data_IF_598471730709
#
_entry.id   IF_598471730709
#
_cell.length_a   1.000
_cell.length_b   1.000
_cell.length_c   1.000
_cell.angle_alpha   90.00
_cell.angle_beta   90.00
_cell.angle_gamma   90.00
#
_symmetry.space_group_name_H-M   'P 1'
#
loop_
_entity.id
_entity.type
_entity.pdbx_description
1 polymer ?
#
# COMPACT_ATOMS: atom_id res chain seq x y z
N UNK A 1 -12.52 11.58 13.86
CA UNK A 1 -13.49 10.25 13.97
C UNK A 1 -13.69 9.83 12.86
N UNK A 2 -12.98 8.02 12.46
CA UNK A 2 -13.42 7.16 11.59
C UNK A 2 -14.90 6.73 11.69
N UNK A 3 -15.74 7.01 10.57
CA UNK A 3 -16.93 6.34 10.82
C UNK A 3 -16.68 5.47 9.81
N UNK A 4 -17.21 4.05 9.90
CA UNK A 4 -17.25 2.73 9.76
C UNK A 4 -18.05 2.98 8.85
N UNK A 5 -18.06 2.57 7.01
CA UNK A 5 -19.37 2.42 6.16
C UNK A 5 -19.68 1.10 5.49
N UNK A 6 -20.41 1.20 4.90
CA UNK A 6 -20.92 -0.36 4.63
C UNK A 6 -19.77 -1.40 3.88
N UNK A 7 -19.87 -2.44 4.07
CA UNK A 7 -18.79 -3.42 3.79
C UNK A 7 -19.51 -3.98 2.57
N UNK A 8 -18.88 -4.26 0.91
CA UNK A 8 -19.75 -4.41 0.16
C UNK A 8 -18.90 -5.55 -0.26
N UNK A 9 -19.41 -6.74 -0.82
CA UNK A 9 -18.56 -7.89 -1.55
C UNK A 9 -18.74 -7.05 -3.07
N UNK A 10 -17.57 -7.26 -3.75
CA UNK A 10 -17.10 -7.05 -5.09
C UNK A 10 -17.07 -8.40 -5.75
N UNK A 11 -18.10 -8.33 -6.69
CA UNK A 11 -17.90 -9.92 -7.93
C UNK A 11 -16.27 -9.02 -8.69
N UNK A 12 -15.90 -10.19 -8.39
CA UNK A 12 -14.24 -10.59 -8.89
C UNK A 12 -14.86 -10.33 -10.49
N UNK A 13 -13.90 -9.52 -10.78
CA UNK A 13 -14.10 -9.19 -12.41
C UNK A 13 -12.57 -10.29 -12.78
N UNK A 14 -12.52 -10.96 -14.00
CA UNK A 14 -11.54 -12.18 -14.53
C UNK A 14 -10.60 -11.22 -14.80
N UNK A 15 -10.65 -9.76 -14.59
CA UNK A 15 -9.19 -9.02 -14.80
C UNK A 15 -8.84 -8.19 -14.43
N UNK A 16 -9.24 -8.30 -12.88
CA UNK A 16 -8.22 -7.73 -11.71
C UNK A 16 -6.48 -7.61 -12.18
N UNK A 17 -6.24 -6.78 -13.09
CA UNK A 17 -4.47 -6.61 -13.48
C UNK A 17 -4.18 -5.12 -12.91
N UNK A 18 -3.17 -5.48 -12.49
CA UNK A 18 -2.42 -4.12 -11.29
C UNK A 18 -1.94 -2.67 -12.44
N UNK A 19 -2.38 -2.08 -12.90
CA UNK A 19 -1.90 -1.22 -13.85
C UNK A 19 -0.82 -0.78 -13.05
N UNK A 20 0.40 -1.11 -14.44
CA UNK A 20 1.65 -0.21 -13.65
C UNK A 20 1.93 1.34 -14.36
N UNK A 21 2.10 2.52 -13.79
CA UNK A 21 2.35 3.75 -14.00
C UNK A 21 3.47 3.96 -15.05
N UNK A 22 3.69 4.09 -16.25
CA UNK A 22 4.80 4.45 -16.66
C UNK A 22 4.93 5.53 -17.32
N UNK A 23 6.35 6.10 -18.33
CA UNK A 23 6.38 7.41 -18.70
C UNK A 23 5.53 7.33 -19.73
N UNK A 24 4.59 8.54 -19.56
CA UNK A 24 3.71 8.67 -20.73
C UNK A 24 2.09 7.81 -20.66
N UNK A 25 2.09 6.96 -19.68
CA UNK A 25 0.47 6.58 -19.35
C UNK A 25 0.73 5.09 -18.75
N UNK A 26 -0.08 4.27 -18.69
CA UNK A 26 -0.42 3.68 -18.21
C UNK A 26 -0.42 2.15 -18.87
N UNK A 27 0.52 1.40 -18.30
CA UNK A 27 0.82 -0.60 -19.14
C UNK A 27 -0.07 -1.37 -17.98
N UNK A 28 -1.08 -2.17 -18.62
CA UNK A 28 -1.72 -2.95 -17.94
C UNK A 28 -1.67 -3.78 -18.97
N UNK A 29 -1.64 -5.45 -17.99
CA UNK A 29 -1.74 -6.53 -18.75
C UNK A 29 -3.28 -7.09 -18.84
N UNK A 30 -4.21 -7.36 -19.88
CA UNK A 30 -5.22 -7.71 -20.13
C UNK A 30 -5.26 -8.88 -20.95
N UNK A 31 -5.80 -10.39 -20.35
CA UNK A 31 -5.49 -11.31 -21.21
C UNK A 31 -4.37 -12.20 -22.07
N UNK A 32 -3.43 -11.71 -21.27
CA UNK A 32 -2.54 -11.98 -21.62
C UNK A 32 -1.79 -11.28 -23.04
N UNK A 33 -2.24 -9.98 -23.18
CA UNK A 33 -1.68 -9.20 -23.94
C UNK A 33 -1.23 -7.71 -23.00
N UNK A 34 -0.13 -7.40 -23.10
CA UNK A 34 0.06 -5.51 -22.71
C UNK A 34 -0.76 -4.50 -23.64
N UNK A 35 -1.24 -3.99 -22.66
CA UNK A 35 -2.30 -3.03 -23.20
C UNK A 35 -1.81 -1.76 -22.79
N UNK A 36 -1.63 -0.38 -23.48
CA UNK A 36 -0.99 0.81 -23.26
C UNK A 36 -2.85 1.39 -23.22
N UNK A 37 -2.91 2.25 -22.05
CA UNK A 37 -3.74 3.17 -22.00
C UNK A 37 -2.69 4.55 -22.53
N UNK A 38 -3.70 5.07 -23.79
CA UNK A 38 -3.10 6.39 -24.22
C UNK A 38 -4.24 7.52 -23.31
N UNK A 39 -4.69 7.46 -22.16
CA UNK A 39 -5.15 8.55 -21.49
C UNK A 39 -4.12 9.68 -21.09
N UNK A 40 -4.71 10.68 -21.08
CA UNK A 40 -3.95 12.30 -20.99
C UNK A 40 -2.82 11.84 -20.57
N UNK A 41 -1.55 12.45 -21.39
CA UNK A 41 -0.19 12.80 -21.11
C UNK A 41 -0.53 12.79 -19.17
N UNK A 42 0.30 12.18 -18.15
CA UNK A 42 0.22 12.37 -16.69
C UNK A 42 1.55 13.43 -17.35
N UNK A 43 1.30 15.17 -17.89
CA UNK A 43 2.84 15.74 -17.75
C UNK A 43 3.19 15.95 -16.23
N UNK A 44 4.48 15.32 -15.80
CA UNK A 44 4.91 15.53 -14.71
C UNK A 44 5.52 14.87 -14.51
N UNK A 45 6.77 14.76 -13.25
CA UNK A 45 7.44 14.06 -12.63
C UNK A 45 7.17 13.36 -11.85
N UNK A 46 6.50 12.23 -12.49
CA UNK A 46 5.93 11.11 -11.60
C UNK A 46 6.92 10.16 -10.93
N UNK A 47 7.07 10.39 -9.23
CA UNK A 47 7.73 9.68 -8.45
C UNK A 47 6.90 8.70 -8.29
N UNK A 48 7.93 7.59 -8.07
CA UNK A 48 7.20 6.29 -7.65
C UNK A 48 8.41 5.34 -6.80
N UNK A 49 8.58 4.06 -5.90
CA UNK A 49 9.24 3.38 -5.97
C UNK A 49 8.66 1.94 -5.92
N UNK A 50 9.82 1.23 -5.85
CA UNK A 50 10.19 0.17 -6.31
C UNK A 50 11.31 -1.13 -5.20
N UNK A 51 10.47 -2.38 -4.81
CA UNK A 51 11.73 -3.11 -4.20
C UNK A 51 12.13 -3.93 -5.33
N UNK A 52 13.81 -3.76 -5.34
CA UNK A 52 14.71 -4.59 -6.03
C UNK A 52 15.70 -5.25 -5.37
N UNK A 53 15.94 -6.62 -4.87
CA UNK A 53 16.71 -7.18 -4.38
C UNK A 53 17.21 -6.76 -3.22
N UNK A 54 16.00 -7.11 -2.52
CA UNK A 54 15.06 -6.47 -1.01
C UNK A 54 15.66 -4.29 -0.51
N UNK A 55 16.13 -3.98 -1.86
CA UNK A 55 16.33 -2.72 -1.44
C UNK A 55 15.29 -1.80 -1.99
N UNK A 56 14.74 -0.57 -1.67
CA UNK A 56 13.68 0.12 -1.82
C UNK A 56 14.67 0.95 -2.75
N UNK A 57 13.81 1.33 -3.96
CA UNK A 57 14.56 2.27 -5.42
C UNK A 57 13.61 3.20 -5.42
N UNK A 58 13.80 4.81 -5.75
CA UNK A 58 12.86 5.42 -5.53
C UNK A 58 13.35 6.41 -6.97
N UNK A 59 12.30 6.60 -7.91
CA UNK A 59 12.89 6.87 -9.00
C UNK A 59 11.84 8.21 -9.52
N UNK A 60 12.40 9.63 -9.79
CA UNK A 60 11.68 10.70 -10.03
C UNK A 60 11.77 11.45 -11.30
N UNK A 61 11.65 10.22 -12.44
CA UNK A 61 11.47 10.57 -13.67
C UNK A 61 12.87 10.84 -14.18
N UNK A 62 13.92 11.54 -13.62
CA UNK A 62 15.45 11.56 -14.11
C UNK A 62 16.28 11.30 -13.44
N UNK A 63 16.46 10.88 -11.77
CA UNK A 63 16.93 9.80 -11.63
C UNK A 63 16.52 8.56 -10.72
N UNK A 64 17.74 7.88 -10.30
CA UNK A 64 16.94 6.28 -9.80
C UNK A 64 18.02 6.97 -8.55
N UNK A 65 17.74 6.17 -7.07
CA UNK A 65 18.24 5.99 -5.98
C UNK A 65 17.56 5.26 -5.42
N UNK A 66 18.65 4.78 -4.50
CA UNK A 66 18.80 3.57 -3.45
C UNK A 66 18.39 4.08 -2.24
N UNK A 67 17.16 4.23 -1.40
CA UNK A 67 17.24 4.10 -0.50
C UNK A 67 17.74 3.23 1.22
N UNK A 68 17.92 3.37 2.50
CA UNK A 68 18.57 2.43 2.93
C UNK A 68 18.26 3.27 4.78
N UNK A 69 17.29 3.51 5.02
CA UNK A 69 16.81 4.03 6.31
C UNK A 69 17.55 3.50 7.61
N UNK A 70 17.82 2.19 7.48
CA UNK A 70 18.71 1.32 8.79
C UNK A 70 19.81 0.80 8.62
N UNK A 71 20.19 1.65 7.12
CA UNK A 71 21.63 1.02 6.86
C UNK A 71 21.73 -0.44 6.91
N UNK A 72 22.95 -0.74 7.33
CA UNK A 72 23.65 -2.55 7.25
C UNK A 72 22.55 -3.19 8.50
N UNK A 73 21.58 -2.54 9.15
CA UNK A 73 20.83 -2.84 10.77
C UNK A 73 19.57 -4.40 9.68
N UNK A 74 19.18 -3.76 8.69
CA UNK A 74 17.90 -4.12 7.97
C UNK A 74 18.38 -5.02 6.80
N UNK A 75 18.36 -5.90 6.62
CA UNK A 75 18.57 -6.80 5.45
C UNK A 75 17.75 -6.59 4.29
N UNK A 76 16.68 -6.23 4.27
CA UNK A 76 15.61 -6.25 2.95
C UNK A 76 14.17 -5.53 3.58
N UNK A 77 13.82 -5.11 2.58
CA UNK A 77 12.52 -4.69 2.41
C UNK A 77 11.73 -4.79 1.50
N UNK A 78 9.93 -4.91 2.31
CA UNK A 78 8.61 -5.38 1.35
C UNK A 78 7.97 -4.68 1.23
N UNK A 79 6.94 -4.18 0.00
CA UNK A 79 6.04 -3.39 -0.39
C UNK A 79 6.39 -1.68 0.26
N UNK A 80 6.36 -1.21 -1.03
CA UNK A 80 6.72 0.30 -0.76
C UNK A 80 6.07 1.02 -1.95
N UNK A 81 5.61 2.12 -1.31
CA UNK A 81 4.23 3.42 -2.15
C UNK A 81 4.90 4.29 -1.41
N UNK A 82 4.92 5.78 -2.53
CA UNK A 82 4.44 7.13 -2.50
C UNK A 82 3.56 7.23 -2.36
N UNK A 83 3.58 8.49 -1.38
CA UNK A 83 2.41 9.02 -0.86
C UNK A 83 1.77 10.13 -2.20
N UNK A 84 0.31 10.01 -2.03
CA UNK A 84 -0.10 11.12 -3.50
C UNK A 84 0.39 12.19 -3.93
N UNK A 85 0.89 12.64 -2.68
CA UNK A 85 1.91 13.96 -2.57
C UNK A 85 3.58 14.23 -3.05
N UNK A 86 3.58 13.10 -3.16
CA UNK A 86 4.44 12.99 -3.98
C UNK A 86 5.93 12.85 -2.31
N UNK A 87 5.40 13.02 -1.16
CA UNK A 87 6.67 13.66 -0.43
C UNK A 87 7.01 12.65 0.53
N UNK A 88 6.28 11.54 0.72
CA UNK A 88 6.62 10.41 2.11
C UNK A 88 6.64 9.29 1.06
N UNK A 89 7.30 8.05 1.50
CA UNK A 89 7.18 6.42 1.45
C UNK A 89 6.90 5.77 2.46
N UNK A 90 5.81 4.92 2.12
CA UNK A 90 5.79 4.09 3.20
C UNK A 90 6.42 2.67 2.75
N UNK A 91 7.10 1.68 3.43
CA UNK A 91 7.79 0.53 3.42
C UNK A 91 7.47 -0.79 4.81
N UNK A 92 7.88 -2.00 4.48
CA UNK A 92 7.66 -2.77 5.27
C UNK A 92 9.56 -3.41 5.19
N UNK A 93 9.73 -3.14 6.39
CA UNK A 93 11.08 -3.33 7.05
C UNK A 93 11.21 -4.29 7.87
N UNK A 94 11.95 -5.70 7.09
CA UNK A 94 11.99 -7.07 7.70
C UNK A 94 13.03 -6.59 9.41
N UNK A 95 11.73 -7.27 10.32
CA UNK A 95 12.24 -7.25 11.47
C UNK A 95 12.14 -5.62 12.08
N UNK A 96 11.62 -4.94 11.78
CA UNK A 96 11.29 -3.64 12.12
C UNK A 96 9.35 -3.82 12.42
N UNK A 97 9.06 -3.67 10.78
CA UNK A 97 7.69 -3.56 10.49
C UNK A 97 7.99 -2.58 9.43
N UNK A 98 6.59 -1.82 9.42
CA UNK A 98 6.26 -1.02 8.34
C UNK A 98 6.22 0.55 8.83
N UNK A 99 7.16 1.41 8.07
CA UNK A 99 8.11 2.30 8.34
C UNK A 99 7.71 3.30 7.08
N UNK A 100 7.34 5.26 7.89
CA UNK A 100 7.29 5.85 6.87
C UNK A 100 8.44 6.80 6.98
N UNK A 101 8.80 7.12 5.60
CA UNK A 101 9.98 7.95 5.11
C UNK A 101 10.02 9.19 4.34
N UNK A 102 10.41 10.12 4.34
CA UNK A 102 10.79 11.28 3.49
C UNK A 102 11.15 10.91 2.38
N UNK A 103 11.62 11.29 1.21
CA UNK A 103 11.87 11.69 0.16
C UNK A 103 13.15 11.05 -0.07
N UNK A 104 14.20 11.56 0.94
CA UNK A 104 15.54 11.49 1.26
C UNK A 104 15.89 9.90 2.40
N UNK A 105 15.16 9.36 2.69
CA UNK A 105 14.85 7.92 3.53
C UNK A 105 15.37 8.31 4.96
N UNK A 106 15.42 9.30 5.29
CA UNK A 106 14.54 9.87 6.85
C UNK A 106 13.96 9.13 7.73
N UNK A 107 13.71 8.50 8.58
CA UNK A 107 12.35 7.74 8.94
C UNK A 107 11.87 8.77 9.89
N UNK A 108 10.48 8.99 9.65
CA UNK A 108 9.75 9.97 9.71
C UNK A 108 8.13 9.20 10.85
N UNK A 109 8.45 8.10 10.74
CA UNK A 109 7.70 6.90 11.70
C UNK A 109 7.61 5.34 11.72
N UNK A 110 7.74 5.01 12.47
CA UNK A 110 7.78 3.78 13.01
C UNK A 110 6.19 3.28 13.03
N UNK A 111 5.55 2.47 12.11
CA UNK A 111 3.86 2.37 12.42
C UNK A 111 3.85 0.65 13.23
N UNK A 112 4.59 -0.29 13.45
CA UNK A 112 4.54 -1.64 13.96
C UNK A 112 4.61 -2.27 12.69
N UNK A 113 4.22 -3.70 13.61
CA UNK A 113 4.48 -4.85 12.56
C UNK A 113 3.24 -4.94 11.70
N UNK A 114 2.61 -4.49 10.71
CA UNK A 114 1.80 -4.13 9.56
C UNK A 114 1.85 -4.73 8.25
N UNK A 115 1.67 -5.30 7.55
CA UNK A 115 1.99 -5.73 6.13
C UNK A 115 1.71 -5.23 5.28
N UNK A 116 1.69 -5.36 4.52
CA UNK A 116 0.92 -5.14 2.69
C UNK A 116 0.80 -3.34 2.63
N UNK A 117 1.32 -2.74 3.67
CA UNK A 117 1.45 -1.28 3.45
C UNK A 117 0.84 -0.58 2.47
N UNK A 118 -0.36 0.49 2.10
CA UNK A 118 -0.59 1.10 1.17
C UNK A 118 -1.15 2.37 1.87
N UNK A 119 -1.13 3.68 1.01
CA UNK A 119 -1.80 5.10 1.53
C UNK A 119 -2.90 5.61 1.35
N UNK A 120 -3.84 5.58 2.32
CA UNK A 120 -4.83 6.44 2.46
C UNK A 120 -5.31 7.54 2.46
N UNK A 121 -4.61 8.62 1.27
CA UNK A 121 -4.20 10.21 1.58
C UNK A 121 -2.92 10.44 1.67
N UNK A 122 -2.32 11.30 2.40
CA UNK A 122 -0.94 11.41 3.05
C UNK A 122 -0.66 11.28 4.43
N UNK A 123 -1.59 10.95 5.23
CA UNK A 123 -1.52 10.76 6.52
C UNK A 123 -2.10 9.65 7.05
N UNK A 124 -2.65 8.65 6.51
CA UNK A 124 -3.01 7.46 6.99
C UNK A 124 -2.54 6.34 5.75
N UNK A 125 -2.27 4.77 6.43
CA UNK A 125 -1.53 3.91 5.80
C UNK A 125 -2.48 2.60 6.34
N UNK A 126 -3.18 2.06 4.86
CA UNK A 126 -3.90 1.05 5.00
C UNK A 126 -3.03 -0.35 4.97
N UNK A 127 -3.20 -0.86 6.06
CA UNK A 127 -2.57 -2.12 5.95
C UNK A 127 -3.00 -3.23 6.30
N UNK A 128 -2.32 -4.37 6.50
CA UNK A 128 -3.13 -5.76 7.02
C UNK A 128 -2.13 -6.41 8.84
N UNK A 129 -3.29 -6.54 9.36
CA UNK A 129 -1.85 -7.15 10.69
C UNK A 129 -2.89 -8.69 10.73
N UNK A 130 -1.44 -9.67 10.66
CA UNK A 130 -1.87 -11.01 10.48
C UNK A 130 -0.69 -11.76 11.56
N UNK A 131 -1.10 -13.03 11.69
CA UNK A 131 -0.58 -13.78 12.76
C UNK A 131 -0.74 -15.26 12.11
N UNK A 132 0.27 -15.86 12.00
CA UNK A 132 0.85 -17.19 11.46
C UNK A 132 1.17 -18.22 13.02
N UNK A 133 0.92 -19.40 12.50
CA UNK A 133 1.55 -20.25 13.00
C UNK A 133 2.60 -20.97 12.66
N UNK A 134 3.43 -20.35 11.10
CA UNK A 134 4.54 -21.08 10.99
C UNK A 134 4.24 -21.94 9.67
N UNK A 135 2.83 -22.18 9.38
CA UNK A 135 2.49 -22.79 8.04
C UNK A 135 1.15 -22.20 7.48
N UNK A 136 0.44 -21.30 8.39
CA UNK A 136 -0.66 -20.67 7.29
C UNK A 136 -1.24 -19.56 8.35
N UNK A 137 -1.76 -18.70 7.76
CA UNK A 137 -2.44 -17.49 8.62
C UNK A 137 -3.56 -17.83 9.56
N UNK A 138 -3.60 -17.47 10.68
CA UNK A 138 -4.02 -17.88 11.75
C UNK A 138 -5.30 -16.78 12.15
N UNK A 139 -4.99 -15.55 11.44
CA UNK A 139 -6.06 -14.37 11.69
C UNK A 139 -5.33 -13.15 10.88
N UNK A 140 -6.52 -12.61 10.25
CA UNK A 140 -5.38 -11.14 9.71
C UNK A 140 -6.93 -10.50 9.61
N UNK A 141 -6.39 -9.09 9.44
CA UNK A 141 -7.83 -7.96 9.20
C UNK A 141 -6.66 -6.90 8.79
N UNK A 142 -7.59 -5.88 8.56
CA UNK A 142 -7.53 -4.83 7.74
C UNK A 142 -7.32 -3.37 8.76
N UNK A 143 -6.44 -2.87 8.97
CA UNK A 143 -6.06 -1.62 9.89
C UNK A 143 -5.89 -0.35 9.04
N UNK A 144 -6.62 0.51 9.57
CA UNK A 144 -5.96 2.19 9.27
C UNK A 144 -5.40 2.60 10.31
N UNK A 145 -3.44 3.14 9.89
CA UNK A 145 -2.29 3.47 10.62
C UNK A 145 -2.80 5.03 10.37
N UNK A 146 -2.67 5.80 11.90
CA UNK A 146 -2.33 7.61 11.64
C UNK A 146 -0.75 7.22 11.54
N UNK A 147 -0.21 8.09 10.25
CA UNK A 147 0.83 8.19 10.83
C UNK A 147 1.38 9.66 11.18
N UNK A 148 0.75 10.23 12.26
CA UNK A 148 1.25 11.56 12.82
C UNK A 148 0.89 11.11 14.57
N UNK A 149 -0.26 10.25 14.54
CA UNK A 149 -0.73 10.13 15.96
C UNK A 149 -0.14 8.92 16.24
N UNK A 150 0.39 7.53 15.56
CA UNK A 150 0.26 6.53 15.76
C UNK A 150 -0.97 5.69 16.26
N UNK A 151 -2.25 6.35 15.97
CA UNK A 151 -3.23 5.28 16.18
C UNK A 151 -3.22 4.40 15.39
N UNK A 152 -4.04 2.98 15.99
CA UNK A 152 -4.52 2.36 14.98
C UNK A 152 -6.39 2.19 15.31
N UNK A 153 -6.93 2.16 13.62
CA UNK A 153 -8.03 1.46 13.76
C UNK A 153 -8.54 0.75 13.10
N UNK A 154 -9.06 -0.52 13.91
CA UNK A 154 -9.14 -1.83 13.27
C UNK A 154 -10.71 -1.74 12.31
N UNK A 155 -10.54 -1.84 10.71
CA UNK A 155 -11.46 -1.65 9.93
C UNK A 155 -11.89 -3.08 9.75
N UNK A 156 -11.60 -4.02 10.07
CA UNK A 156 -12.05 -5.49 10.04
C UNK A 156 -12.16 -6.56 10.67
N UNK A 157 -12.96 -7.16 10.85
CA UNK A 157 -12.46 -8.52 12.00
C UNK A 157 -10.95 -9.52 11.68
N UNK A 158 -10.30 -10.07 12.86
CA UNK A 158 -9.49 -10.67 12.39
C UNK A 158 -9.88 -12.31 11.97
N UNK A 159 -10.91 -12.60 11.99
CA UNK A 159 -11.34 -13.77 11.97
C UNK A 159 -12.05 -13.72 10.45
N UNK A 160 -11.58 -12.53 9.85
CA UNK A 160 -12.27 -12.38 8.32
C UNK A 160 -11.47 -12.87 7.11
N UNK A 161 -10.07 -12.96 7.76
CA UNK A 161 -8.62 -13.54 7.38
C UNK A 161 -8.45 -12.60 5.29
N UNK A 162 -8.56 -11.09 5.92
CA UNK A 162 -8.35 -10.32 5.06
C UNK A 162 -7.07 -10.04 5.02
N UNK A 163 -6.74 -9.86 3.19
CA UNK A 163 -5.43 -9.48 2.78
C UNK A 163 -5.33 -8.42 2.07
N UNK A 164 -3.98 -7.83 1.69
CA UNK A 164 -3.39 -6.46 0.43
C UNK A 164 -4.33 -5.57 0.63
N UNK A 165 -4.92 -4.72 1.09
CA UNK A 165 -5.27 -3.91 1.04
C UNK A 165 -4.97 -3.10 -0.21
N UNK A 166 -5.52 -2.01 -1.04
CA UNK A 166 -5.65 -1.17 -1.94
C UNK A 166 -6.85 0.14 -1.74
N UNK A 167 -6.13 1.49 -0.92
CA UNK A 167 -6.49 2.67 -0.77
C UNK A 167 -6.79 3.54 -1.59
N UNK A 168 -7.97 4.49 -1.47
CA UNK A 168 -8.06 5.13 -2.38
C UNK A 168 -8.64 6.72 -1.05
N UNK A 169 -8.01 7.78 -0.71
CA UNK A 169 -8.74 8.50 0.05
C UNK A 169 -9.46 9.69 -1.06
N UNK A 170 -9.52 9.56 -2.38
CA UNK A 170 -10.11 10.70 -2.96
C UNK A 170 -11.26 9.93 -2.97
N UNK A 171 -11.41 8.45 -3.40
CA UNK A 171 -12.81 7.92 -3.55
C UNK A 171 -13.28 7.02 -2.38
N UNK A 172 -12.93 7.50 -1.06
CA UNK A 172 -13.22 7.51 0.23
C UNK A 172 -13.38 5.73 0.50
N UNK A 173 -12.74 5.03 -0.30
CA UNK A 173 -12.44 3.39 -0.24
C UNK A 173 -11.23 2.34 0.23
N UNK A 174 -11.31 1.82 0.50
CA UNK A 174 -10.50 0.87 0.81
C UNK A 174 -10.92 -0.88 -0.12
N UNK A 175 -10.17 -1.51 -0.62
CA UNK A 175 -10.55 -3.07 -1.41
C UNK A 175 -9.50 -3.84 -0.69
N UNK A 176 -9.71 -4.92 -0.12
CA UNK A 176 -9.03 -5.86 0.19
C UNK A 176 -9.50 -6.94 -0.55
N UNK A 177 -8.46 -8.22 -0.41
CA UNK A 177 -8.88 -9.81 -0.46
C UNK A 177 -9.23 -10.45 0.54
N UNK A 178 -9.78 -11.40 0.58
CA UNK A 178 -9.75 -12.85 1.74
C UNK A 178 -8.77 -14.05 1.17
N UNK A 179 -8.58 -14.70 2.05
CA UNK A 179 -7.81 -15.81 1.59
C UNK A 179 -8.34 -16.69 1.04
N UNK A 180 -9.87 -16.64 1.17
CA UNK A 180 -11.10 -17.54 -0.01
C UNK A 180 -11.31 -16.62 -1.85
N UNK A 181 -9.97 -15.61 -1.88
CA UNK A 181 -10.33 -14.95 -3.31
C UNK A 181 -11.31 -14.06 -3.70
N UNK A 182 -12.18 -13.95 -2.05
CA UNK A 182 -13.37 -12.66 -2.35
C UNK A 182 -12.68 -11.27 -1.91
N UNK A 183 -13.46 -10.34 -3.06
CA UNK A 183 -12.94 -8.93 -3.03
C UNK A 183 -14.31 -8.00 -2.12
N UNK A 184 -13.52 -7.72 -0.93
CA UNK A 184 -14.51 -6.73 -0.54
C UNK A 184 -13.71 -5.09 -0.67
N UNK A 185 -14.90 -3.94 -0.50
CA UNK A 185 -14.60 -3.02 -0.47
C UNK A 185 -15.99 -2.28 1.20
N UNK A 186 -14.81 -1.52 2.04
CA UNK A 186 -14.92 -0.32 2.89
C UNK A 186 -14.86 0.97 1.70
N UNK A 187 -15.93 1.67 2.58
CA UNK A 187 -16.16 2.78 2.28
C UNK A 187 -16.05 3.71 3.82
N UNK A 188 -14.76 4.63 3.75
CA UNK A 188 -14.72 5.20 4.77
C UNK A 188 -14.93 7.04 4.86
N UNK A 189 -15.34 7.42 6.11
CA UNK A 189 -15.49 8.87 5.85
C UNK A 189 -14.86 9.39 7.01
N UNK A 190 -13.69 9.69 6.53
CA UNK A 190 -12.28 10.34 7.72
C UNK A 190 -12.95 11.84 8.01
N UNK A 191 -13.18 12.05 9.30
CA UNK A 191 -13.74 13.64 9.70
C UNK A 191 -11.93 13.85 10.16
N UNK A 192 -12.03 14.78 9.87
CA UNK A 192 -11.03 15.70 9.70
C UNK A 192 -11.22 16.51 11.73
#
# INVERSE_FOLDING_TARGET
MIEKAEKQLIAPTRDLKRPVAISGGMEVVADNKLMKSTGSQISGNYVHSIIKEGKIIVCDGKSTRILRPYGDKVESYLWTAVSPDGSKIVTYAIGVGTVVLDMQGNILAELGDYESPTWYGNDFVAAMKATDDGHQFTSSKIVLLDCNSKQVHDLTSPSEMCMNPSASAEAGRIVYSTVEGKLFMLELNVTK
#
